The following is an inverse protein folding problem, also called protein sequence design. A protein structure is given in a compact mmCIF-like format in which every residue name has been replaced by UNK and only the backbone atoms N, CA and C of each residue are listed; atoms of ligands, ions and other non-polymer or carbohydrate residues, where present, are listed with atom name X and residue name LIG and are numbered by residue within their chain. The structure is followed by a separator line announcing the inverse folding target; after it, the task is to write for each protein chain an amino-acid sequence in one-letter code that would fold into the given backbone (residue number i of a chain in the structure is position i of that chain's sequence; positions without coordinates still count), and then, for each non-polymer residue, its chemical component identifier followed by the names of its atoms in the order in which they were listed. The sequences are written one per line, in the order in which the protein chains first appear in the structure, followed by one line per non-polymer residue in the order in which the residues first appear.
data_IF_827735833152
#
_entry.id   IF_827735833152
#
_cell.length_a   1.000
_cell.length_b   1.000
_cell.length_c   1.000
_cell.angle_alpha   90.00
_cell.angle_beta   90.00
_cell.angle_gamma   90.00
#
_symmetry.space_group_name_H-M   'P 1'
#
loop_
_entity.id
_entity.type
_entity.pdbx_description
1 polymer ?
#
# COMPACT_ATOMS: atom_id res chain seq x y z
N UNK A 1 15.57 12.53 -4.29
CA UNK A 1 14.22 13.16 -3.87
C UNK A 1 13.33 12.45 -2.52
N UNK A 2 14.23 12.53 -1.12
CA UNK A 2 13.23 12.08 -0.09
C UNK A 2 12.28 12.82 0.46
N UNK A 3 11.37 12.57 0.95
CA UNK A 3 10.36 12.99 1.92
C UNK A 3 10.35 12.10 3.59
N UNK A 4 10.82 12.97 4.71
CA UNK A 4 11.49 12.20 5.61
C UNK A 4 10.17 12.70 6.64
N UNK A 5 8.80 11.66 6.60
CA UNK A 5 7.72 11.94 6.99
C UNK A 5 7.71 11.29 8.60
N UNK A 6 6.94 12.31 9.27
CA UNK A 6 6.59 11.72 10.38
C UNK A 6 5.46 11.92 11.81
N UNK A 7 4.93 11.05 12.09
CA UNK A 7 3.54 11.80 12.52
C UNK A 7 3.50 10.88 14.04
N UNK A 8 3.00 11.39 15.12
CA UNK A 8 2.48 11.17 16.36
C UNK A 8 0.70 10.79 16.43
N UNK A 9 0.62 9.51 16.86
CA UNK A 9 -0.55 9.65 16.85
C UNK A 9 -1.24 9.31 18.67
N UNK A 10 -2.21 10.31 19.03
CA UNK A 10 -2.39 10.22 20.15
C UNK A 10 -4.00 10.02 20.64
N UNK A 11 -5.07 9.96 19.70
CA UNK A 11 -6.41 9.63 19.98
C UNK A 11 -6.60 8.36 20.68
N UNK A 12 -7.05 8.65 21.68
CA UNK A 12 -7.33 7.76 23.11
C UNK A 12 -8.62 6.73 22.75
N UNK A 13 -9.63 7.16 21.73
CA UNK A 13 -10.88 6.24 21.40
C UNK A 13 -10.23 5.28 20.43
N UNK A 14 -8.97 5.75 19.32
CA UNK A 14 -8.48 4.47 18.92
C UNK A 14 -7.58 4.26 19.20
N UNK A 15 -6.51 4.22 19.86
CA UNK A 15 -5.32 4.07 20.34
C UNK A 15 -5.08 3.62 21.90
N UNK A 16 -4.12 2.32 22.22
CA UNK A 16 -4.53 1.99 23.38
C UNK A 16 -3.11 3.27 24.28
N UNK A 17 -2.28 3.76 23.21
CA UNK A 17 -1.20 4.76 23.85
C UNK A 17 -0.78 6.00 22.70
N UNK A 18 -0.42 6.59 23.02
CA UNK A 18 0.56 7.42 22.16
C UNK A 18 1.68 6.85 21.41
N UNK A 19 1.79 6.81 20.03
CA UNK A 19 3.26 6.41 19.48
C UNK A 19 3.25 7.38 18.07
N UNK A 20 4.83 7.14 17.77
CA UNK A 20 4.97 7.64 16.75
C UNK A 20 5.62 6.93 15.51
N UNK A 21 5.23 7.18 14.60
CA UNK A 21 5.66 6.76 13.23
C UNK A 21 6.51 7.18 12.11
N UNK A 22 7.71 6.93 11.81
CA UNK A 22 8.43 7.59 11.27
C UNK A 22 9.59 6.83 9.60
N UNK A 23 9.00 7.03 8.57
CA UNK A 23 9.77 6.55 7.13
C UNK A 23 9.83 7.49 6.33
N UNK A 24 11.19 7.18 5.37
CA UNK A 24 11.07 7.60 4.02
C UNK A 24 10.30 7.67 2.95
N UNK A 25 9.73 8.27 2.83
CA UNK A 25 8.96 8.21 1.15
C UNK A 25 10.33 8.59 0.40
N UNK A 26 10.32 8.00 -0.78
CA UNK A 26 11.20 7.88 -2.01
C UNK A 26 9.96 7.85 -3.06
N UNK A 27 10.34 9.12 -4.26
CA UNK A 27 9.94 8.99 -5.29
C UNK A 27 10.49 7.92 -5.96
N UNK A 28 9.73 6.65 -6.71
CA UNK A 28 9.66 5.76 -7.96
C UNK A 28 10.27 6.68 -8.73
N UNK A 29 11.48 6.49 -9.44
CA UNK A 29 12.04 7.43 -10.56
C UNK A 29 11.85 6.55 -12.05
N UNK A 30 11.49 5.03 -12.02
CA UNK A 30 11.01 4.24 -13.08
C UNK A 30 10.36 5.16 -13.94
N UNK A 31 10.52 4.80 -15.60
CA UNK A 31 9.52 5.78 -15.95
C UNK A 31 8.55 5.39 -16.48
N UNK A 32 7.08 5.68 -16.73
CA UNK A 32 5.91 5.83 -16.63
C UNK A 32 5.21 4.48 -15.44
N UNK A 33 5.51 5.41 -14.33
CA UNK A 33 5.29 4.29 -12.93
C UNK A 33 4.35 4.92 -12.24
N UNK A 34 3.19 4.40 -12.40
CA UNK A 34 2.23 4.78 -11.45
C UNK A 34 1.81 4.11 -9.99
N UNK A 35 1.65 4.87 -9.12
CA UNK A 35 0.95 3.76 -7.77
C UNK A 35 0.00 3.51 -7.76
N UNK A 36 -0.77 2.58 -8.14
CA UNK A 36 -1.98 1.80 -8.22
C UNK A 36 -2.10 0.90 -7.14
N UNK A 37 -3.50 1.23 -6.96
CA UNK A 37 -3.68 0.25 -5.63
C UNK A 37 -3.67 -1.23 -5.91
N UNK A 38 -3.69 -2.01 -4.73
CA UNK A 38 -3.63 -3.60 -4.21
C UNK A 38 -5.19 -3.87 -4.48
N UNK A 39 -5.42 -4.24 -5.33
CA UNK A 39 -6.39 -5.14 -5.73
C UNK A 39 -6.58 -6.56 -5.26
N UNK A 40 -7.01 -6.29 -3.63
CA UNK A 40 -7.08 -7.78 -2.48
C UNK A 40 -7.76 -8.82 -3.70
N UNK A 41 -6.96 -9.57 -3.94
CA UNK A 41 -7.47 -11.14 -4.24
C UNK A 41 -8.46 -11.70 -3.96
N UNK A 42 -9.17 -11.06 -2.74
CA UNK A 42 -10.31 -11.49 -1.69
C UNK A 42 -10.94 -10.75 -2.23
N UNK A 43 -12.03 -11.50 -3.43
CA UNK A 43 -13.18 -10.69 -3.62
C UNK A 43 -13.26 -9.77 -5.52
N UNK A 44 -11.84 -9.86 -5.83
CA UNK A 44 -11.60 -9.75 -7.38
C UNK A 44 -12.65 -10.47 -8.10
N UNK A 45 -13.51 -10.44 -8.59
CA UNK A 45 -14.70 -11.13 -9.57
C UNK A 45 -13.99 -11.31 -10.75
N UNK A 46 -13.03 -10.40 -10.94
CA UNK A 46 -12.45 -10.27 -12.54
C UNK A 46 -11.07 -11.14 -13.10
N UNK A 47 -10.51 -11.83 -11.91
CA UNK A 47 -9.28 -12.30 -11.74
C UNK A 47 -8.43 -12.75 -13.58
N UNK A 48 -9.62 -12.96 -14.48
CA UNK A 48 -9.84 -13.72 -15.72
C UNK A 48 -8.68 -12.51 -16.78
N UNK A 49 -9.33 -11.31 -16.28
CA UNK A 49 -8.43 -10.35 -17.04
C UNK A 49 -7.01 -9.86 -16.83
N UNK A 50 -6.75 -10.32 -15.63
CA UNK A 50 -5.59 -9.99 -14.89
C UNK A 50 -4.34 -11.03 -15.57
N UNK A 51 -3.32 -10.41 -15.24
CA UNK A 51 -1.79 -11.57 -15.66
C UNK A 51 -1.68 -12.21 -14.62
N UNK A 52 -1.16 -13.26 -14.26
CA UNK A 52 -0.53 -14.15 -13.33
C UNK A 52 0.90 -13.29 -12.59
N UNK A 53 1.53 -12.25 -13.18
CA UNK A 53 1.94 -11.02 -12.73
C UNK A 53 1.71 -9.87 -12.39
N UNK A 54 0.71 -9.76 -12.67
CA UNK A 54 -0.21 -8.41 -12.54
C UNK A 54 -1.22 -8.26 -11.67
N UNK A 55 -1.49 -10.09 -11.47
CA UNK A 55 -2.84 -10.41 -10.34
C UNK A 55 -2.43 -11.84 -9.63
N UNK A 56 -2.93 -12.32 -8.37
CA UNK A 56 -2.33 -13.04 -7.85
C UNK A 56 -3.00 -14.46 -8.35
N UNK A 57 -2.34 -15.40 -8.01
CA UNK A 57 -2.68 -16.60 -9.04
C UNK A 57 -4.23 -17.06 -7.93
N UNK A 58 -4.98 -17.34 -9.14
CA UNK A 58 -6.47 -18.08 -8.81
C UNK A 58 -5.49 -19.44 -8.13
N UNK A 59 -6.42 -19.57 -6.48
CA UNK A 59 -6.03 -20.90 -5.56
C UNK A 59 -7.13 -21.63 -6.17
N UNK A 60 -6.40 -22.88 -6.55
CA UNK A 60 -7.31 -24.01 -7.06
C UNK A 60 -8.27 -24.53 -5.74
#
# INVERSE_FOLDING_TARGET
NTINYQATLEDPKVFTRPFKIAFALERNAEPDYQQMEYACVEGERDLQHYTEEEGAKKKT
#
